data_IF_093863335736
#
_entry.id   IF_093863335736
#
_cell.length_a   1.000
_cell.length_b   1.000
_cell.length_c   1.000
_cell.angle_alpha   90.00
_cell.angle_beta   90.00
_cell.angle_gamma   90.00
#
_symmetry.space_group_name_H-M   'P 1'
#
loop_
_entity.id
_entity.type
_entity.pdbx_description
1 polymer ?
#
# COMPACT_ATOMS: atom_id res chain seq x y z
N UNK A 1 13.18 34.00 -11.45
CA UNK A 1 14.20 34.10 -12.38
C UNK A 1 13.05 33.27 -13.27
N UNK A 2 12.54 33.24 -14.61
CA UNK A 2 11.84 32.42 -15.34
C UNK A 2 13.03 31.42 -16.29
N UNK A 3 12.76 29.49 -15.32
CA UNK A 3 13.66 28.88 -16.44
C UNK A 3 13.64 28.89 -18.10
N UNK A 4 14.88 28.96 -18.45
CA UNK A 4 15.09 29.35 -19.86
C UNK A 4 14.46 28.16 -21.18
N UNK A 5 13.87 28.50 -22.17
CA UNK A 5 13.38 27.23 -22.87
C UNK A 5 14.16 26.35 -22.89
N UNK A 6 15.42 26.01 -22.90
CA UNK A 6 15.98 24.91 -22.96
C UNK A 6 16.03 24.00 -21.74
N UNK A 7 16.06 24.70 -20.35
CA UNK A 7 15.67 24.22 -19.46
C UNK A 7 14.40 23.26 -19.21
N UNK A 8 12.90 23.99 -19.41
CA UNK A 8 11.70 23.28 -19.57
C UNK A 8 12.18 21.93 -20.38
N UNK A 9 12.17 22.63 -21.70
CA UNK A 9 12.25 21.71 -22.23
C UNK A 9 13.31 20.12 -22.08
N UNK A 10 14.28 20.30 -21.07
CA UNK A 10 15.10 19.33 -20.98
C UNK A 10 14.66 18.77 -19.29
N UNK A 11 13.18 19.40 -18.91
CA UNK A 11 12.74 19.12 -17.58
C UNK A 11 11.43 18.23 -18.21
N UNK A 12 10.83 18.76 -18.96
CA UNK A 12 9.71 18.00 -19.81
C UNK A 12 10.14 16.48 -20.16
N UNK A 13 11.43 16.78 -20.80
CA UNK A 13 12.00 15.52 -21.49
C UNK A 13 12.22 14.20 -20.51
N UNK A 14 12.87 14.67 -19.62
CA UNK A 14 12.96 13.94 -18.24
C UNK A 14 11.85 13.40 -17.59
N UNK A 15 10.24 14.36 -17.50
CA UNK A 15 9.51 13.96 -17.15
C UNK A 15 8.78 12.53 -17.94
N UNK A 16 8.80 12.55 -18.97
CA UNK A 16 8.65 11.72 -20.08
C UNK A 16 9.18 10.65 -19.69
N UNK A 17 10.47 10.40 -19.45
CA UNK A 17 11.49 9.41 -19.88
C UNK A 17 11.39 8.63 -18.45
N UNK A 18 10.96 9.23 -17.51
CA UNK A 18 10.50 9.04 -15.88
C UNK A 18 9.05 8.24 -15.94
N UNK A 19 7.88 9.05 -16.58
CA UNK A 19 6.74 8.79 -16.59
C UNK A 19 6.57 7.28 -17.53
N UNK A 20 7.37 7.10 -18.69
CA UNK A 20 7.33 6.07 -19.43
C UNK A 20 8.19 4.81 -18.48
N UNK A 21 8.89 4.64 -17.74
CA UNK A 21 9.58 3.99 -17.10
C UNK A 21 9.15 3.62 -16.06
N UNK A 22 8.08 4.01 -15.08
CA UNK A 22 6.91 3.86 -14.24
C UNK A 22 5.82 3.38 -14.83
N UNK A 23 5.58 3.85 -16.16
CA UNK A 23 4.24 3.49 -16.34
C UNK A 23 4.26 1.74 -17.54
N UNK A 24 5.59 1.90 -17.42
CA UNK A 24 6.11 -0.28 -18.21
C UNK A 24 5.60 -1.03 -17.36
N UNK A 25 5.84 -1.22 -15.97
CA UNK A 25 5.11 -2.21 -15.00
C UNK A 25 3.79 -2.48 -15.32
N UNK A 26 2.78 -1.10 -15.07
CA UNK A 26 1.54 -1.18 -15.02
C UNK A 26 0.69 -1.58 -16.66
N UNK A 27 1.47 -0.94 -17.52
CA UNK A 27 1.22 -1.63 -18.73
C UNK A 27 1.17 -2.62 -18.99
N UNK A 28 2.71 -3.89 -18.31
CA UNK A 28 2.63 -5.13 -18.44
C UNK A 28 1.59 -5.73 -17.54
N UNK A 29 1.42 -5.21 -16.44
CA UNK A 29 0.25 -5.74 -16.05
C UNK A 29 -0.88 -5.80 -16.71
N UNK A 30 -1.56 -4.58 -16.94
CA UNK A 30 -2.97 -4.36 -17.51
C UNK A 30 -3.05 -5.57 -18.81
N UNK A 31 -1.96 -5.66 -19.78
CA UNK A 31 -1.96 -6.14 -20.94
C UNK A 31 -2.25 -7.75 -20.47
N UNK A 32 -1.39 -7.96 -19.35
CA UNK A 32 -1.41 -9.67 -18.38
C UNK A 32 -2.50 -9.71 -18.32
N UNK A 33 -3.29 -9.04 -17.66
CA UNK A 33 -4.73 -9.81 -17.06
C UNK A 33 -5.74 -9.68 -18.33
N UNK A 34 -5.73 -9.01 -19.21
CA UNK A 34 -6.16 -9.35 -20.68
C UNK A 34 -6.47 -10.39 -21.39
N UNK A 35 -5.12 -11.23 -21.06
CA UNK A 35 -4.31 -12.17 -22.07
C UNK A 35 -4.95 -13.57 -21.47
N UNK A 36 -5.11 -14.63 -22.40
CA UNK A 36 -5.74 -15.93 -22.22
C UNK A 36 -4.93 -16.60 -21.54
N UNK A 37 -5.09 -17.42 -20.57
CA UNK A 37 -4.19 -18.36 -19.84
C UNK A 37 -2.95 -19.36 -20.30
N UNK A 38 -3.86 -19.94 -22.22
CA UNK A 38 -3.08 -20.72 -22.75
C UNK A 38 -1.19 -20.06 -23.15
N UNK A 39 -1.51 -18.64 -23.68
CA UNK A 39 -0.62 -17.58 -24.33
C UNK A 39 0.13 -16.98 -23.07
N UNK A 40 -0.13 -16.93 -21.80
CA UNK A 40 0.27 -15.96 -21.22
C UNK A 40 2.04 -16.59 -20.25
N UNK A 41 2.21 -17.57 -21.01
CA UNK A 41 3.64 -17.88 -19.81
C UNK A 41 4.00 -18.42 -21.26
N UNK A 42 3.37 -17.90 -22.87
CA UNK A 42 4.26 -18.09 -24.34
C UNK A 42 5.47 -17.58 -24.15
N UNK A 43 6.84 -18.57 -24.75
CA UNK A 43 8.14 -17.99 -25.48
C UNK A 43 8.29 -18.22 -26.39
N UNK A 44 7.91 -16.88 -27.28
CA UNK A 44 8.27 -15.42 -27.04
C UNK A 44 7.13 -14.72 -26.54
N UNK A 45 7.41 -13.71 -25.98
CA UNK A 45 5.97 -12.87 -25.58
C UNK A 45 4.86 -12.68 -26.47
N UNK A 46 3.49 -12.94 -26.79
CA UNK A 46 2.85 -12.54 -27.48
C UNK A 46 2.21 -11.06 -27.14
N UNK A 47 2.64 -10.27 -28.30
CA UNK A 47 2.21 -8.80 -27.49
C UNK A 47 0.40 -8.39 -28.65
N UNK A 48 0.22 -9.32 -29.61
CA UNK A 48 -0.67 -9.33 -29.76
C UNK A 48 -1.52 -10.44 -29.78
N UNK A 49 -2.89 -10.35 -29.16
CA UNK A 49 -3.84 -11.19 -28.67
C UNK A 49 -5.12 -10.48 -28.76
N UNK A 50 -6.04 -11.72 -28.95
CA UNK A 50 -7.95 -11.68 -28.43
C UNK A 50 -7.78 -11.26 -26.85
N UNK A 51 -8.00 -9.90 -26.93
CA UNK A 51 -8.48 -9.86 -24.80
C UNK A 51 -9.59 -10.65 -24.35
N UNK A 52 -9.67 -11.24 -23.04
CA UNK A 52 -10.67 -11.43 -23.04
C UNK A 52 -10.97 -10.96 -21.45
N UNK A 53 -11.81 -11.47 -20.60
CA UNK A 53 -12.49 -10.78 -19.74
C UNK A 53 -12.68 -12.11 -18.96
N UNK A 54 -12.57 -13.25 -19.15
CA UNK A 54 -12.89 -14.72 -18.54
C UNK A 54 -11.96 -14.72 -16.83
N UNK A 55 -10.70 -14.15 -17.19
CA UNK A 55 -10.32 -13.89 -15.69
C UNK A 55 -10.87 -13.01 -14.60
N UNK A 56 -11.64 -12.10 -15.10
CA UNK A 56 -12.77 -11.31 -13.82
C UNK A 56 -13.88 -11.76 -13.57
N UNK A 57 -14.47 -12.54 -14.63
CA UNK A 57 -15.61 -13.71 -14.36
C UNK A 57 -15.45 -14.90 -13.28
N UNK A 58 -14.03 -15.17 -13.47
CA UNK A 58 -13.57 -16.51 -13.08
C UNK A 58 -13.23 -15.96 -11.43
N UNK A 59 -12.80 -14.59 -11.01
CA UNK A 59 -12.21 -14.06 -10.10
C UNK A 59 -13.62 -14.07 -8.85
N UNK A 60 -14.59 -13.62 -9.81
CA UNK A 60 -15.94 -13.24 -8.57
C UNK A 60 -16.85 -14.61 -8.69
N UNK A 61 -16.68 -15.78 -9.67
CA UNK A 61 -17.73 -16.76 -9.74
C UNK A 61 -16.59 -18.04 -8.80
N UNK A 62 -15.41 -18.45 -8.85
CA UNK A 62 -14.70 -19.49 -7.86
C UNK A 62 -14.10 -19.03 -7.07
N UNK A 63 -14.03 -18.00 -6.48
CA UNK A 63 -13.46 -17.23 -5.53
C UNK A 63 -14.53 -16.51 -4.60
N UNK A 64 -14.78 -16.09 -3.04
CA UNK A 64 -15.33 -15.00 -2.51
C UNK A 64 -14.48 -13.75 -2.58
N UNK A 65 -14.01 -13.57 -4.04
CA UNK A 65 -13.22 -12.13 -3.87
C UNK A 65 -13.72 -10.72 -3.57
N UNK A 66 -15.16 -10.27 -3.65
CA UNK A 66 -15.89 -10.24 -3.22
C UNK A 66 -15.75 -9.72 -1.66
N UNK A 67 -15.80 -10.79 -0.78
CA UNK A 67 -15.65 -10.15 0.64
C UNK A 67 -13.83 -10.53 1.34
N UNK A 68 -13.29 -10.62 0.21
CA UNK A 68 -11.41 -10.13 0.11
C UNK A 68 -11.83 -8.85 0.30
N UNK A 69 -12.24 -8.02 -1.31
CA UNK A 69 -12.04 -6.90 -1.31
C UNK A 69 -12.99 -5.97 0.07
N UNK A 70 -14.10 -6.43 0.60
CA UNK A 70 -14.69 -6.27 1.67
C UNK A 70 -13.77 -6.29 2.88
N UNK A 71 -12.95 -6.82 3.26
CA UNK A 71 -12.32 -7.29 4.14
C UNK A 71 -11.09 -6.23 4.33
N UNK A 72 -10.50 -5.98 3.04
CA UNK A 72 -9.41 -4.92 2.91
C UNK A 72 -9.64 -3.81 2.96
N UNK A 73 -11.27 -3.51 2.58
CA UNK A 73 -11.64 -1.95 2.48
C UNK A 73 -12.12 -1.36 4.38
N UNK A 74 -12.75 -2.32 4.86
CA UNK A 74 -12.88 -2.50 6.42
C UNK A 74 -11.24 -1.93 7.21
N UNK A 75 -10.48 -3.04 6.83
CA UNK A 75 -8.76 -2.91 7.29
C UNK A 75 -8.57 -1.43 7.21
N UNK A 76 -8.73 -1.40 5.83
CA UNK A 76 -7.89 -0.01 5.53
C UNK A 76 -8.44 1.37 6.54
N UNK A 77 -9.70 1.32 6.04
CA UNK A 77 -10.93 2.10 6.40
C UNK A 77 -10.67 2.37 7.93
N UNK A 78 -10.47 1.39 8.97
CA UNK A 78 -10.72 0.99 9.93
C UNK A 78 -9.41 1.56 10.31
N UNK A 79 -8.16 0.89 10.27
CA UNK A 79 -6.54 1.42 9.94
C UNK A 79 -6.32 2.90 10.15
N UNK A 80 -7.07 3.50 9.26
CA UNK A 80 -6.97 5.13 8.83
C UNK A 80 -7.67 5.64 10.05
N UNK A 81 -8.67 5.66 9.89
CA UNK A 81 -9.57 6.34 10.93
C UNK A 81 -9.00 6.05 12.55
N UNK A 82 -8.79 4.94 13.06
CA UNK A 82 -8.14 4.84 14.24
C UNK A 82 -6.80 5.53 14.39
N UNK A 83 -6.05 5.66 13.34
CA UNK A 83 -4.81 6.56 13.43
C UNK A 83 -4.72 7.75 13.54
N UNK A 84 -5.82 8.06 12.94
CA UNK A 84 -6.16 9.72 12.34
C UNK A 84 -6.96 9.78 13.56
N UNK A 85 -7.62 9.43 14.47
CA UNK A 85 -8.18 9.70 15.85
C UNK A 85 -7.24 9.80 16.90
N UNK A 86 -6.23 8.51 16.99
CA UNK A 86 -5.32 8.56 18.06
C UNK A 86 -3.79 9.52 17.52
N UNK A 87 -3.66 9.81 16.04
CA UNK A 87 -2.46 10.33 15.59
C UNK A 87 -3.00 12.10 16.06
N UNK A 88 -3.49 11.95 15.02
CA UNK A 88 -4.11 13.75 15.33
C UNK A 88 -3.91 14.28 16.64
N UNK A 89 -4.80 13.53 17.87
CA UNK A 89 -4.44 13.82 19.16
C UNK A 89 -3.15 14.08 19.78
N UNK A 90 -2.28 13.11 19.81
CA UNK A 90 -0.90 13.08 19.64
C UNK A 90 -0.34 14.25 19.30
N UNK A 91 -0.17 14.27 18.00
CA UNK A 91 0.26 15.29 16.83
C UNK A 91 -0.14 16.90 17.64
N UNK A 92 -1.34 16.66 17.94
CA UNK A 92 -1.76 18.18 18.50
C UNK A 92 -0.96 18.82 19.91
N UNK A 93 -1.21 17.25 20.73
CA UNK A 93 0.02 17.36 22.06
C UNK A 93 0.89 18.32 21.99
N UNK A 94 2.22 17.60 20.38
CA UNK A 94 3.42 17.44 20.35
C UNK A 94 3.43 19.08 19.91
N UNK A 95 2.45 19.27 19.31
CA UNK A 95 2.86 21.03 18.56
C UNK A 95 2.45 22.12 19.46
N UNK A 96 1.92 21.74 20.37
CA UNK A 96 1.26 23.02 20.94
C UNK A 96 1.82 23.23 22.46
N UNK A 97 2.17 21.98 23.36
CA UNK A 97 2.36 22.19 24.43
C UNK A 97 4.53 22.49 24.35
N UNK A 98 5.06 23.19 24.70
CA UNK A 98 5.70 23.90 24.84
C UNK A 98 6.46 23.71 26.00
N UNK A 99 7.57 22.11 26.21
CA UNK A 99 7.83 21.04 27.76
C UNK A 99 8.73 20.40 27.02
N UNK A 100 9.77 20.44 27.96
CA UNK A 100 11.25 19.54 26.94
C UNK A 100 11.25 18.46 26.49
N UNK A 101 10.19 17.64 27.68
CA UNK A 101 9.52 16.16 27.88
C UNK A 101 8.62 15.69 26.69
N UNK A 102 8.23 16.97 25.88
CA UNK A 102 7.45 16.54 24.41
C UNK A 102 8.35 16.08 23.44
N UNK A 103 9.71 16.81 23.15
CA UNK A 103 10.72 16.43 22.52
C UNK A 103 11.39 14.87 22.63
N UNK A 104 11.64 14.32 23.85
CA UNK A 104 11.70 13.31 24.20
C UNK A 104 10.53 11.71 23.70
N UNK A 105 9.37 12.08 23.66
CA UNK A 105 8.31 11.51 23.19
C UNK A 105 8.23 11.53 21.79
N UNK A 106 8.30 12.62 21.43
CA UNK A 106 8.69 13.16 19.89
C UNK A 106 9.82 11.85 18.99
N UNK A 107 10.89 11.89 19.36
CA UNK A 107 12.04 10.92 19.64
C UNK A 107 11.97 9.47 19.73
N UNK A 108 11.37 9.01 20.76
CA UNK A 108 10.81 7.93 21.21
C UNK A 108 9.50 7.07 19.90
N UNK A 109 8.77 7.95 19.56
CA UNK A 109 7.97 7.86 18.36
C UNK A 109 8.84 7.41 17.24
N UNK A 110 9.52 8.28 16.80
CA UNK A 110 10.22 8.41 15.97
C UNK A 110 10.92 7.06 15.55
N UNK A 111 12.08 6.62 16.91
CA UNK A 111 12.81 5.62 17.12
C UNK A 111 12.04 4.10 17.05
N UNK A 112 10.77 4.09 17.33
CA UNK A 112 9.90 2.62 17.15
C UNK A 112 9.80 3.07 15.79
N UNK A 113 9.83 3.60 14.94
CA UNK A 113 9.18 4.04 12.92
C UNK A 113 10.61 3.26 12.55
N UNK A 114 11.54 2.87 13.10
CA UNK A 114 12.74 3.15 12.26
C UNK A 114 13.36 1.48 12.86
N UNK A 115 12.26 0.20 13.72
CA UNK A 115 12.17 -0.76 13.73
C UNK A 115 11.96 -1.87 12.71
N UNK A 116 12.46 -2.58 12.91
CA UNK A 116 12.16 -3.12 11.47
C UNK A 116 10.41 -4.18 11.84
N UNK A 117 10.00 -4.17 10.88
CA UNK A 117 8.75 -4.27 10.97
C UNK A 117 8.75 -6.04 11.07
N UNK A 118 9.31 -6.69 10.46
CA UNK A 118 9.60 -8.33 10.71
C UNK A 118 10.27 -8.48 12.02
N UNK A 119 10.53 -7.58 12.37
CA UNK A 119 11.06 -8.10 13.95
C UNK A 119 10.31 -8.76 15.44
N UNK A 120 8.54 -6.99 14.84
CA UNK A 120 7.17 -7.46 15.56
C UNK A 120 6.63 -7.99 15.62
N UNK A 121 6.35 -8.68 14.28
CA UNK A 121 5.33 -10.28 13.49
C UNK A 121 5.26 -11.22 14.58
N UNK A 122 6.26 -11.93 15.08
CA UNK A 122 6.38 -13.41 16.33
C UNK A 122 5.51 -12.80 17.32
N UNK A 123 5.47 -11.75 18.77
CA UNK A 123 5.47 -11.19 19.13
C UNK A 123 3.92 -10.67 18.68
N UNK A 124 3.26 -10.30 17.97
CA UNK A 124 1.86 -9.85 17.28
C UNK A 124 1.58 -10.92 17.44
N UNK A 125 1.68 -12.01 16.54
CA UNK A 125 1.25 -13.52 16.77
C UNK A 125 0.53 -14.03 18.04
N UNK A 126 1.53 -14.44 18.59
CA UNK A 126 1.73 -14.55 20.05
C UNK A 126 0.53 -13.90 20.94
N UNK A 127 0.36 -12.56 20.65
CA UNK A 127 -0.38 -11.58 21.50
C UNK A 127 -1.78 -12.03 20.96
N UNK A 128 -1.69 -11.69 19.46
CA UNK A 128 -3.78 -11.84 19.04
C UNK A 128 -3.90 -13.74 18.98
N UNK A 129 -2.72 -14.59 18.91
CA UNK A 129 -3.08 -15.80 19.24
C UNK A 129 -3.78 -16.28 21.26
N UNK A 130 -3.29 -15.10 21.69
CA UNK A 130 -3.72 -16.01 23.72
C UNK A 130 -5.02 -14.74 23.36
N UNK A 131 -5.54 -13.86 22.86
CA UNK A 131 -6.50 -12.73 22.61
C UNK A 131 -8.10 -13.57 22.28
N UNK A 132 -7.37 -14.59 21.32
CA UNK A 132 -8.19 -15.06 20.18
C UNK A 132 -8.57 -14.38 19.13
N UNK A 133 -7.96 -13.49 18.64
CA UNK A 133 -7.91 -12.33 17.71
C UNK A 133 -7.77 -12.77 16.14
N UNK A 134 -7.04 -14.04 15.97
CA UNK A 134 -6.33 -14.47 15.23
C UNK A 134 -7.41 -14.66 13.97
N UNK A 135 -7.22 -14.63 12.70
CA UNK A 135 -7.60 -14.62 11.73
C UNK A 135 -8.94 -13.22 11.45
N UNK A 136 -9.17 -12.54 12.23
CA UNK A 136 -9.74 -11.05 12.09
C UNK A 136 -9.64 -10.07 11.74
N UNK A 137 -10.28 -9.35 11.09
CA UNK A 137 -10.32 -8.09 10.64
C UNK A 137 -9.34 -7.05 11.65
N UNK A 138 -9.81 -6.97 12.90
CA UNK A 138 -9.40 -6.50 13.97
C UNK A 138 -8.30 -6.82 14.73
N UNK A 139 -7.69 -7.76 14.46
CA UNK A 139 -6.38 -7.56 15.03
C UNK A 139 -5.00 -6.98 13.71
N UNK A 140 -5.68 -7.00 12.16
CA UNK A 140 -5.15 -6.21 11.31
C UNK A 140 -5.13 -4.74 11.54
N UNK A 141 -6.33 -4.45 12.29
CA UNK A 141 -6.63 -2.72 12.25
C UNK A 141 -6.09 -2.49 13.12
N UNK A 142 -5.26 -3.06 13.88
CA UNK A 142 -4.59 -2.96 15.77
C UNK A 142 -2.82 -2.96 15.09
N UNK A 143 -2.92 -3.69 14.20
CA UNK A 143 -1.12 -4.08 13.53
C UNK A 143 -0.99 -3.20 12.53
N UNK A 144 -2.00 -2.26 11.66
CA UNK A 144 -1.51 -1.25 10.55
C UNK A 144 -1.95 -0.28 11.30
N UNK A 145 -2.32 0.40 12.63
CA UNK A 145 -2.24 1.55 13.25
C UNK A 145 -1.05 2.02 13.87
N UNK A 146 0.06 1.20 14.43
CA UNK A 146 1.31 1.72 14.34
C UNK A 146 2.19 2.24 14.05
#
# INVERSE_FOLDING_TARGET
MTPSMREKFLTYMLVIIVLVIFMTPIYLILVSSLKPSPIMFSRPPRFIFTPTLQHYYDLFTMRPFHLQILNSLIVALGSTAFSLAIGTMAAYAISRIKHRRINDVAFWILSMRMFPPIAVVVPYYIIFKTLGLLDTPLALIIVYST
#
